data_IF_810778302698
#
_entry.id   IF_810778302698
#
_cell.length_a   1.000
_cell.length_b   1.000
_cell.length_c   1.000
_cell.angle_alpha   90.00
_cell.angle_beta   90.00
_cell.angle_gamma   90.00
#
_symmetry.space_group_name_H-M   'P 1'
#
loop_
_entity.id
_entity.type
_entity.pdbx_description
1 polymer ?
#
# COMPACT_ATOMS: atom_id res chain seq x y z
N UNK A 1 -14.01 -12.06 -17.54
CA UNK A 1 -14.09 -11.22 -16.54
C UNK A 1 -13.45 -10.94 -15.35
N UNK A 2 -12.01 -10.26 -15.62
CA UNK A 2 -10.78 -10.35 -14.39
C UNK A 2 -10.53 -8.54 -14.30
N UNK A 3 -10.66 -7.98 -15.05
CA UNK A 3 -10.52 -6.31 -14.71
C UNK A 3 -11.79 -6.13 -13.66
N UNK A 4 -12.42 -6.35 -13.86
CA UNK A 4 -13.87 -5.79 -13.01
C UNK A 4 -13.49 -6.72 -11.60
N UNK A 5 -13.53 -7.23 -11.30
CA UNK A 5 -12.99 -8.34 -9.42
C UNK A 5 -12.07 -7.42 -9.47
N UNK A 6 -10.77 -7.04 -10.02
CA UNK A 6 -9.90 -6.27 -9.14
C UNK A 6 -9.93 -4.83 -8.86
N UNK A 7 -11.09 -3.84 -9.60
CA UNK A 7 -11.69 -2.45 -8.63
C UNK A 7 -12.33 -2.86 -7.56
N UNK A 8 -13.07 -3.69 -7.25
CA UNK A 8 -13.87 -3.70 -6.28
C UNK A 8 -13.27 -4.71 -4.93
N UNK A 9 -12.15 -5.10 -5.00
CA UNK A 9 -11.83 -5.34 -3.97
C UNK A 9 -10.35 -5.08 -3.32
N UNK A 10 -9.73 -4.26 -4.09
CA UNK A 10 -8.62 -3.18 -3.95
C UNK A 10 -8.45 -1.71 -4.02
N UNK A 11 -8.01 -1.28 -3.35
CA UNK A 11 -8.22 0.24 -3.01
C UNK A 11 -7.04 0.79 -3.46
N UNK A 12 -6.89 1.82 -3.88
CA UNK A 12 -6.21 2.86 -4.51
C UNK A 12 -4.97 3.42 -3.33
N UNK A 13 -3.72 2.86 -3.81
CA UNK A 13 -2.53 3.55 -3.07
C UNK A 13 -2.38 4.76 -2.27
N UNK A 14 -3.02 5.74 -3.23
CA UNK A 14 -3.18 7.15 -3.28
C UNK A 14 -4.41 7.46 -2.01
N UNK A 15 -4.96 6.39 -1.19
CA UNK A 15 -5.80 7.26 -0.38
C UNK A 15 -5.81 5.80 0.99
N UNK A 16 -4.61 5.27 0.82
CA UNK A 16 -4.25 4.29 2.07
C UNK A 16 -4.10 4.72 3.13
N UNK A 17 -3.06 6.36 2.51
CA UNK A 17 -2.67 7.33 4.09
C UNK A 17 -3.43 7.61 4.69
N UNK A 18 -4.49 8.28 4.15
CA UNK A 18 -5.39 9.32 4.37
C UNK A 18 -6.64 8.26 5.93
N UNK A 19 -6.73 6.65 5.29
CA UNK A 19 -7.44 5.82 6.75
C UNK A 19 -6.41 5.33 7.16
N UNK A 20 -5.07 4.90 7.04
CA UNK A 20 -4.18 5.17 8.24
C UNK A 20 -4.16 6.19 9.38
N UNK A 21 -4.33 7.47 8.62
CA UNK A 21 -4.46 9.02 9.57
C UNK A 21 -5.32 8.45 10.39
N UNK A 22 -6.88 8.25 9.61
CA UNK A 22 -7.78 8.19 10.05
C UNK A 22 -7.93 7.62 11.64
N UNK A 23 -7.58 6.28 10.90
CA UNK A 23 -7.52 5.46 11.68
C UNK A 23 -6.90 5.63 13.05
N UNK A 24 -5.65 6.95 13.10
CA UNK A 24 -4.51 6.64 14.30
C UNK A 24 -3.46 5.53 14.09
N UNK A 25 -3.51 4.74 13.35
CA UNK A 25 -2.30 3.86 13.42
C UNK A 25 -0.93 4.31 13.21
N UNK A 26 -0.15 3.51 14.08
CA UNK A 26 1.64 4.23 14.05
C UNK A 26 2.29 3.63 13.07
N UNK A 27 2.00 3.21 12.49
CA UNK A 27 2.80 1.84 11.18
C UNK A 27 1.54 1.53 9.93
N UNK A 28 1.77 1.77 8.95
CA UNK A 28 1.07 1.52 7.47
C UNK A 28 2.04 0.73 6.89
N UNK A 29 1.49 -0.61 6.38
CA UNK A 29 2.35 -1.67 5.85
C UNK A 29 1.41 -1.97 4.71
N UNK A 30 1.81 -1.41 3.63
CA UNK A 30 1.55 -1.52 1.79
C UNK A 30 1.68 -2.63 1.06
N UNK A 31 1.06 -3.83 1.25
CA UNK A 31 1.12 -5.14 0.07
C UNK A 31 0.19 -5.39 -0.94
N UNK A 32 0.14 -5.89 -1.62
CA UNK A 32 -0.39 -6.67 -3.22
C UNK A 32 -0.11 -5.14 -4.03
N UNK A 33 0.47 -4.95 -4.35
CA UNK A 33 1.17 -3.36 -5.60
C UNK A 33 1.15 -4.25 -6.86
N UNK A 34 -0.07 -4.43 -7.54
CA UNK A 34 -0.08 -4.88 -8.64
C UNK A 34 0.99 -4.12 -9.86
N UNK A 35 1.98 -4.63 -10.32
CA UNK A 35 2.01 -4.00 -11.15
C UNK A 35 2.59 -4.62 -12.64
N UNK A 36 1.51 -4.64 -13.93
CA UNK A 36 1.72 -5.78 -14.56
C UNK A 36 2.79 -6.54 -14.86
N UNK A 37 3.68 -5.92 -14.59
CA UNK A 37 5.43 -6.00 -15.04
C UNK A 37 5.53 -7.46 -14.12
N UNK A 38 5.13 -7.57 -12.64
CA UNK A 38 5.50 -8.71 -11.88
C UNK A 38 6.72 -7.66 -10.74
N UNK A 39 6.85 -6.91 -11.53
CA UNK A 39 8.08 -6.51 -10.43
C UNK A 39 7.11 -5.12 -9.84
N UNK A 40 7.34 -5.06 -8.25
CA UNK A 40 7.22 -3.57 -7.47
C UNK A 40 7.57 -2.70 -7.09
N UNK A 41 8.24 -1.87 -7.83
CA UNK A 41 8.94 -0.53 -7.55
C UNK A 41 8.98 -0.28 -6.33
N UNK A 42 9.41 0.06 -5.10
CA UNK A 42 8.40 -0.02 -4.17
C UNK A 42 8.97 1.75 -3.89
N UNK A 43 10.46 2.41 -3.99
CA UNK A 43 10.07 3.65 -4.18
C UNK A 43 9.49 4.77 -5.17
N UNK A 44 8.89 4.14 -6.18
CA UNK A 44 7.93 4.57 -6.82
C UNK A 44 6.26 4.53 -5.64
N UNK A 45 6.14 3.95 -5.52
CA UNK A 45 4.89 3.78 -4.43
C UNK A 45 4.71 4.35 -3.25
N UNK A 46 5.98 4.47 -2.63
CA UNK A 46 6.13 4.82 -1.12
C UNK A 46 5.56 6.05 -1.05
N UNK A 47 5.44 7.29 -2.02
CA UNK A 47 5.09 8.62 -1.62
C UNK A 47 3.49 8.69 -1.93
N UNK A 48 3.09 8.07 -3.43
CA UNK A 48 1.61 8.07 -3.08
C UNK A 48 0.90 6.91 -1.60
N UNK A 49 1.50 6.13 -1.35
CA UNK A 49 1.05 5.58 0.14
C UNK A 49 1.04 6.21 1.08
N UNK A 50 2.03 6.93 1.25
CA UNK A 50 2.06 7.45 2.79
C UNK A 50 1.14 9.33 2.50
N UNK A 51 0.86 9.16 1.24
CA UNK A 51 0.08 10.49 1.12
C UNK A 51 -1.20 10.78 1.97
N UNK A 52 -0.97 12.17 2.69
CA UNK A 52 -2.01 12.40 3.57
C UNK A 52 -1.60 11.49 5.17
N UNK A 53 -1.08 10.57 5.51
CA UNK A 53 -0.36 9.92 6.52
C UNK A 53 1.20 10.84 7.32
N UNK A 54 1.29 10.79 8.26
CA UNK A 54 2.10 11.49 9.18
C UNK A 54 2.94 10.74 9.61
N UNK A 55 2.64 8.87 10.07
CA UNK A 55 3.13 7.85 10.33
C UNK A 55 4.25 6.83 9.49
N UNK A 56 4.64 6.31 10.31
CA UNK A 56 5.93 5.20 9.33
C UNK A 56 5.24 4.69 8.06
N UNK A 57 5.47 4.81 6.80
CA UNK A 57 4.66 3.59 5.70
C UNK A 57 6.08 3.05 5.13
N UNK A 58 5.60 1.33 5.40
CA UNK A 58 6.28 0.47 4.79
C UNK A 58 5.41 0.19 3.37
N UNK A 59 6.30 -0.41 2.34
CA UNK A 59 6.05 -0.79 1.21
C UNK A 59 6.82 -2.36 0.96
N UNK A 60 5.82 -2.98 1.22
CA UNK A 60 5.72 -4.51 0.97
C UNK A 60 6.22 -5.38 -0.52
N UNK A 61 6.86 -6.06 -0.94
CA UNK A 61 6.58 -6.78 -2.24
C UNK A 61 5.90 -8.07 -1.82
N UNK A 62 4.87 -8.46 -1.60
CA UNK A 62 3.92 -9.26 -0.89
C UNK A 62 3.83 -9.68 -0.13
N UNK A 63 3.42 -10.42 1.05
CA UNK A 63 2.82 -11.11 2.05
C UNK A 63 3.43 -10.43 3.43
N UNK A 64 4.76 -10.33 2.90
CA UNK A 64 6.40 -10.11 3.57
C UNK A 64 6.03 -8.66 4.58
N UNK A 65 5.15 -7.90 4.11
CA UNK A 65 5.35 -6.31 4.23
C UNK A 65 5.13 -6.08 5.44
N UNK A 66 4.92 -7.27 7.03
CA UNK A 66 5.20 -7.18 7.98
C UNK A 66 6.42 -7.28 8.73
N UNK A 67 6.95 -7.49 7.56
CA UNK A 67 8.56 -7.52 8.24
C UNK A 67 9.37 -6.89 8.16
N UNK A 68 8.82 -5.35 7.91
CA UNK A 68 9.70 -4.01 7.61
C UNK A 68 9.41 -3.71 9.90
N UNK A 69 8.63 -3.69 10.37
CA UNK A 69 8.52 -3.18 11.73
C UNK A 69 8.91 -4.41 12.80
N UNK A 70 9.74 -5.25 12.35
CA UNK A 70 10.54 -5.87 13.80
C UNK A 70 11.64 -4.58 14.36
#
# INVERSE_FOLDING_TARGET
MVKNHMQEACTLVGEVGTVAQRAGVRALAVSHLTDFSGYVDTAKWSKPAGNGYDGQTAIGTGPDADSVYK
#
